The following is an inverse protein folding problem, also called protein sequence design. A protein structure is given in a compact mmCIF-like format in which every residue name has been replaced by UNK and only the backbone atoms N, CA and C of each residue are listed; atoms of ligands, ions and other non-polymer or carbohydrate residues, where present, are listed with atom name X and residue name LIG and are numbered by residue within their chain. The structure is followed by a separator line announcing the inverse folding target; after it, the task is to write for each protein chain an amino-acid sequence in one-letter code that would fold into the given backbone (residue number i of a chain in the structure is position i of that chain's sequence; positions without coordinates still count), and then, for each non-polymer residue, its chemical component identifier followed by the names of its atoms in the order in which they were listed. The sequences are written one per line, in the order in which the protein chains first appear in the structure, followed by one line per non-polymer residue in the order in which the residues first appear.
data_IF_606346620127
#
_entry.id   IF_606346620127
#
_cell.length_a   1.000
_cell.length_b   1.000
_cell.length_c   1.000
_cell.angle_alpha   90.00
_cell.angle_beta   90.00
_cell.angle_gamma   90.00
#
_symmetry.space_group_name_H-M   'P 1'
#
loop_
_entity.id
_entity.type
_entity.pdbx_description
1 polymer ?
#
# COMPACT_ATOMS: atom_id res chain seq x y z
N UNK A 1 -0.53 1.69 -5.46
CA UNK A 1 -2.38 1.04 -5.39
C UNK A 1 -3.06 1.24 -6.42
N UNK A 2 -3.21 2.60 -7.24
CA UNK A 2 -3.81 3.04 -8.55
C UNK A 2 -3.42 1.54 -9.13
N UNK A 3 -1.91 1.35 -9.54
CA UNK A 3 -1.43 0.70 -10.82
C UNK A 3 -2.13 -1.23 -10.35
N UNK A 4 -1.98 -0.94 -9.35
CA UNK A 4 -2.64 -2.57 -8.55
C UNK A 4 -4.33 -2.67 -8.68
N UNK A 5 -5.25 -1.69 -8.64
CA UNK A 5 -6.56 -1.45 -8.67
C UNK A 5 -6.98 -1.42 -10.15
N UNK A 6 -6.32 -0.92 -11.29
CA UNK A 6 -6.00 -0.89 -12.77
C UNK A 6 -5.76 -2.52 -12.89
N UNK A 7 -4.87 -3.00 -12.58
CA UNK A 7 -4.60 -4.23 -12.96
C UNK A 7 -5.46 -5.53 -12.43
N UNK A 8 -6.28 -5.15 -11.71
CA UNK A 8 -7.64 -6.05 -10.60
C UNK A 8 -8.74 -5.90 -11.73
N UNK A 9 -8.81 -4.46 -12.30
CA UNK A 9 -10.05 -4.30 -13.19
C UNK A 9 -9.52 -5.18 -14.86
N UNK A 10 -8.50 -5.22 -15.32
CA UNK A 10 -8.03 -6.07 -16.28
C UNK A 10 -8.74 -7.15 -15.96
N UNK A 11 -8.37 -7.72 -15.36
CA UNK A 11 -8.52 -9.38 -14.84
C UNK A 11 -9.99 -9.63 -15.13
N UNK A 12 -10.88 -8.35 -14.88
CA UNK A 12 -11.87 -8.64 -14.62
C UNK A 12 -12.81 -8.68 -15.86
N UNK A 13 -12.33 -7.46 -16.66
CA UNK A 13 -12.88 -7.06 -18.13
C UNK A 13 -11.91 -8.27 -19.28
N UNK A 14 -10.98 -9.34 -18.76
CA UNK A 14 -10.55 -10.15 -19.60
C UNK A 14 -11.07 -11.24 -20.54
N UNK A 15 -11.32 -11.37 -21.29
CA UNK A 15 -12.16 -12.36 -22.18
C UNK A 15 -11.20 -13.34 -23.42
N UNK A 16 -11.68 -13.74 -23.76
CA UNK A 16 -11.12 -14.90 -25.04
C UNK A 16 -10.50 -14.22 -26.17
N UNK A 17 -11.15 -13.10 -26.43
CA UNK A 17 -10.69 -11.84 -27.65
C UNK A 17 -9.73 -11.51 -27.12
N UNK A 18 -9.37 -10.70 -26.28
CA UNK A 18 -8.90 -10.11 -26.06
C UNK A 18 -7.20 -10.26 -24.67
N UNK A 19 -7.46 -11.77 -24.50
CA UNK A 19 -6.40 -12.29 -23.75
C UNK A 19 -5.15 -12.23 -24.05
N UNK A 20 -4.88 -12.09 -25.19
CA UNK A 20 -3.17 -11.95 -25.24
C UNK A 20 -2.89 -10.44 -24.81
N UNK A 21 -3.18 -9.70 -25.61
CA UNK A 21 -3.09 -7.78 -24.94
C UNK A 21 -3.66 -7.91 -24.17
N UNK A 22 -4.36 -8.31 -23.19
CA UNK A 22 -4.46 -7.85 -21.54
C UNK A 22 -3.46 -8.31 -20.97
N UNK A 23 -3.07 -9.66 -21.24
CA UNK A 23 -1.84 -10.49 -20.40
C UNK A 23 -1.05 -9.73 -20.43
N UNK A 24 -0.28 -8.94 -21.42
CA UNK A 24 1.01 -7.84 -21.78
C UNK A 24 0.81 -6.60 -20.53
N UNK A 25 -0.49 -6.35 -20.99
CA UNK A 25 -0.59 -4.73 -20.35
C UNK A 25 -0.89 -5.32 -18.92
N UNK A 26 -1.27 -6.26 -17.76
CA UNK A 26 -0.93 -6.46 -17.02
C UNK A 26 0.88 -7.18 -16.11
N UNK A 27 0.99 -7.92 -17.16
CA UNK A 27 2.92 -7.84 -17.28
C UNK A 27 3.63 -6.69 -16.92
N UNK A 28 3.35 -5.41 -18.27
CA UNK A 28 3.61 -4.32 -18.27
C UNK A 28 3.36 -3.38 -16.59
N UNK A 29 1.87 -3.03 -16.48
CA UNK A 29 1.52 -2.36 -15.00
C UNK A 29 2.15 -3.00 -14.05
N UNK A 30 1.89 -4.66 -13.89
CA UNK A 30 3.09 -4.86 -12.36
C UNK A 30 4.15 -4.73 -12.33
N UNK A 31 5.16 -4.66 -13.67
CA UNK A 31 6.65 -4.15 -13.88
C UNK A 31 6.40 -2.78 -13.44
N UNK A 32 5.87 -1.47 -13.32
CA UNK A 32 6.00 -0.50 -13.40
C UNK A 32 5.17 -0.43 -12.07
N UNK A 33 4.45 -0.68 -11.45
CA UNK A 33 3.96 -0.71 -10.19
C UNK A 33 5.16 -1.57 -9.73
N UNK A 34 6.20 -3.05 -9.46
CA UNK A 34 6.48 -2.83 -8.72
C UNK A 34 8.26 -1.89 -8.46
N UNK A 35 8.74 -1.26 -10.09
CA UNK A 35 9.68 0.20 -10.08
C UNK A 35 8.99 1.13 -8.97
N UNK A 36 7.94 1.38 -9.13
CA UNK A 36 7.05 2.29 -8.11
C UNK A 36 6.97 2.34 -6.90
N UNK A 37 7.06 0.67 -6.04
CA UNK A 37 7.22 0.92 -4.86
C UNK A 37 8.78 0.70 -4.72
N UNK A 38 9.39 0.11 -5.06
CA UNK A 38 10.58 0.02 -5.09
C UNK A 38 11.62 1.39 -4.97
N UNK A 39 10.70 2.81 -5.67
CA UNK A 39 11.30 4.10 -5.40
C UNK A 39 10.03 4.42 -4.12
N UNK A 40 9.29 4.37 -3.93
CA UNK A 40 8.51 4.37 -2.34
C UNK A 40 8.95 4.02 -1.60
N UNK A 41 9.89 2.84 -1.40
CA UNK A 41 10.53 2.20 0.06
C UNK A 41 11.13 3.00 -0.11
N UNK A 42 12.51 3.27 -1.02
CA UNK A 42 14.01 4.58 -0.99
C UNK A 42 13.34 5.70 -0.45
N UNK A 43 12.06 6.35 -0.72
CA UNK A 43 12.00 7.54 -0.57
C UNK A 43 11.51 7.57 1.11
N UNK A 44 10.64 6.66 1.45
CA UNK A 44 10.08 6.56 2.60
C UNK A 44 11.31 5.99 3.46
N UNK A 45 12.22 5.26 3.06
CA UNK A 45 13.81 5.01 4.46
C UNK A 45 14.34 6.19 4.38
N UNK A 46 14.61 7.02 3.32
CA UNK A 46 15.06 7.87 3.21
C UNK A 46 14.58 9.04 4.08
N UNK A 47 13.56 9.26 3.76
CA UNK A 47 12.14 10.20 4.58
C UNK A 47 12.21 10.50 5.99
N UNK A 48 11.98 8.69 6.35
CA UNK A 48 12.48 8.48 7.90
C UNK A 48 13.48 9.04 9.00
N UNK A 49 14.48 8.74 7.88
CA UNK A 49 16.02 8.91 8.79
C UNK A 49 16.12 10.37 8.81
N UNK A 50 15.72 11.73 7.88
CA UNK A 50 15.81 13.01 7.39
C UNK A 50 14.60 13.46 8.57
N UNK A 51 13.91 12.72 9.00
CA UNK A 51 12.93 12.94 9.87
C UNK A 51 13.38 12.82 11.24
N UNK A 52 14.10 11.66 11.48
CA UNK A 52 14.94 11.27 12.73
C UNK A 52 16.36 12.47 12.87
N UNK A 53 16.89 12.83 12.18
CA UNK A 53 17.73 13.97 12.25
C UNK A 53 17.07 14.94 12.63
N UNK A 54 15.86 15.54 12.07
CA UNK A 54 14.99 16.55 12.30
C UNK A 54 14.42 16.76 13.57
N UNK A 55 14.26 15.31 14.38
CA UNK A 55 13.77 15.04 15.79
C UNK A 55 14.43 15.39 16.67
N UNK A 56 15.84 14.76 16.02
CA UNK A 56 17.28 15.01 17.43
C UNK A 56 17.40 16.49 17.54
N UNK A 57 17.19 17.37 16.49
CA UNK A 57 16.90 19.03 16.81
C UNK A 57 16.35 19.67 17.15
N UNK A 58 15.05 19.13 17.08
CA UNK A 58 13.64 19.82 17.72
C UNK A 58 13.09 19.14 19.28
N UNK A 59 13.42 17.99 18.84
CA UNK A 59 13.15 16.98 20.98
C UNK A 59 14.21 16.61 21.25
N UNK A 60 15.66 16.59 20.69
CA UNK A 60 16.68 16.37 21.72
C UNK A 60 16.69 14.62 21.84
N UNK A 61 16.11 14.02 20.79
CA UNK A 61 16.09 13.02 20.16
C UNK A 61 16.32 11.85 19.05
N UNK A 62 16.75 10.96 18.12
CA UNK A 62 16.45 10.75 17.23
C UNK A 62 15.21 9.78 16.58
N UNK A 63 14.44 9.26 17.40
CA UNK A 63 13.26 8.66 18.00
C UNK A 63 12.78 8.23 19.34
N UNK A 64 11.69 8.72 18.93
CA UNK A 64 10.78 8.30 20.30
C UNK A 64 9.48 7.21 20.66
N UNK A 65 9.42 6.29 19.27
CA UNK A 65 8.63 5.60 19.43
C UNK A 65 7.16 5.98 19.31
N UNK A 66 6.78 7.03 19.10
CA UNK A 66 5.36 7.64 19.16
C UNK A 66 5.01 6.79 17.99
N UNK A 67 3.56 7.12 18.06
CA UNK A 67 2.61 5.83 16.79
C UNK A 67 2.54 6.58 15.44
N UNK A 68 3.53 7.79 15.01
CA UNK A 68 3.67 8.17 14.03
C UNK A 68 5.10 7.21 13.21
N UNK A 69 6.12 7.86 14.05
CA UNK A 69 6.99 7.07 13.92
C UNK A 69 7.32 5.54 13.97
N UNK A 70 6.28 4.92 14.78
CA UNK A 70 6.02 3.42 14.74
C UNK A 70 5.57 2.93 13.56
N UNK A 71 4.56 3.73 12.93
CA UNK A 71 3.87 3.29 11.86
C UNK A 71 4.52 3.63 10.69
N UNK A 72 5.53 4.36 10.60
CA UNK A 72 6.03 5.50 9.15
C UNK A 72 7.46 3.69 9.14
N UNK A 73 7.83 3.15 9.96
CA UNK A 73 8.81 2.19 10.24
C UNK A 73 7.93 1.18 10.01
N UNK A 74 6.83 0.12 9.92
CA UNK A 74 5.72 -0.59 9.72
C UNK A 74 5.38 -0.63 8.26
N UNK A 75 5.18 0.88 7.80
CA UNK A 75 4.91 1.10 6.26
C UNK A 75 5.97 0.76 5.43
N UNK A 76 7.48 1.05 6.05
CA UNK A 76 8.82 0.49 5.48
C UNK A 76 8.62 -1.21 4.93
N UNK A 77 8.73 -1.36 6.56
CA UNK A 77 8.86 -2.65 6.75
C UNK A 77 7.86 -3.66 5.84
N UNK A 78 6.25 -3.28 5.46
CA UNK A 78 5.34 -3.45 4.60
C UNK A 78 5.84 -3.72 2.97
N UNK A 79 5.86 -2.58 2.92
CA UNK A 79 6.79 -1.76 1.58
C UNK A 79 7.77 -3.16 1.08
N UNK A 80 8.82 -3.53 2.07
CA UNK A 80 10.13 -4.10 1.76
C UNK A 80 9.69 -5.29 1.66
N UNK A 81 8.72 -6.34 2.67
CA UNK A 81 8.10 -7.30 2.28
C UNK A 81 7.73 -7.12 0.93
N UNK A 82 6.69 -6.93 0.61
CA UNK A 82 5.86 -6.84 -0.44
C UNK A 82 6.76 -6.30 -2.12
N UNK A 83 7.90 -5.85 -2.38
CA UNK A 83 9.38 -6.36 -2.84
C UNK A 83 9.79 -7.45 -3.05
N UNK A 84 9.79 -7.67 -2.10
CA UNK A 84 10.86 -9.12 -1.85
C UNK A 84 10.03 -10.24 -2.35
N UNK A 85 8.36 -10.17 -1.99
CA UNK A 85 7.83 -11.29 -2.87
C UNK A 85 8.12 -11.77 -3.89
N UNK A 86 8.83 -10.95 -4.99
CA UNK A 86 9.84 -11.69 -6.45
C UNK A 86 10.17 -12.66 -5.90
N UNK A 87 10.61 -12.67 -4.56
CA UNK A 87 11.86 -13.96 -4.93
C UNK A 87 11.12 -15.35 -4.76
N UNK A 88 9.96 -14.97 -4.06
CA UNK A 88 9.14 -15.87 -3.33
C UNK A 88 8.62 -16.47 -4.43
N UNK A 89 8.64 -17.35 -5.43
CA UNK A 89 8.40 -18.47 -6.49
C UNK A 89 6.75 -18.82 -6.29
N UNK A 90 6.94 -19.42 -4.77
CA UNK A 90 5.30 -20.31 -4.67
C UNK A 90 4.18 -19.25 -4.25
N UNK A 91 4.74 -17.75 -3.63
CA UNK A 91 3.60 -16.68 -3.13
C UNK A 91 3.32 -15.87 -4.44
N UNK A 92 4.71 -15.52 -5.34
CA UNK A 92 4.55 -14.57 -6.36
C UNK A 92 3.53 -14.91 -8.09
N UNK A 93 2.56 -14.09 -8.00
CA UNK A 93 1.68 -14.28 -9.30
C UNK A 93 1.05 -12.83 -9.55
N UNK A 94 1.25 -12.41 -11.19
CA UNK A 94 0.53 -11.29 -11.54
C UNK A 94 -0.37 -10.69 -10.16
N UNK A 95 -1.40 -11.87 -10.13
CA UNK A 95 -2.79 -11.41 -9.31
C UNK A 95 -2.25 -11.44 -8.43
N UNK A 96 -1.41 -11.88 -7.34
CA UNK A 96 -1.29 -11.96 -6.07
C UNK A 96 -0.69 -10.36 -5.66
N UNK A 97 0.49 -10.40 -6.74
CA UNK A 97 0.83 -9.32 -6.77
C UNK A 97 0.64 -7.70 -6.66
N UNK A 98 -0.90 -8.04 -7.67
CA UNK A 98 -1.53 -6.49 -7.53
C UNK A 98 -2.56 -6.46 -6.51
N UNK A 99 -2.72 -7.25 -6.01
CA UNK A 99 -3.93 -7.46 -4.58
C UNK A 99 -2.66 -7.21 -3.28
N UNK A 100 -1.48 -7.49 -3.27
CA UNK A 100 -0.68 -7.12 -2.58
C UNK A 100 -0.60 -5.92 -2.29
N UNK A 101 0.20 -5.34 -3.49
CA UNK A 101 0.39 -3.64 -3.86
C UNK A 101 -0.52 -2.93 -3.03
N UNK A 102 -1.89 -3.50 -3.37
CA UNK A 102 -2.97 -2.32 -3.50
C UNK A 102 -3.29 -2.40 -1.97
N UNK A 103 -3.25 -3.97 -1.30
CA UNK A 103 -3.73 -3.52 0.26
C UNK A 103 -2.20 -2.93 1.31
N UNK A 104 -1.23 -2.85 0.18
CA UNK A 104 -0.06 -2.43 1.15
C UNK A 104 0.05 -0.95 1.48
N UNK A 105 -0.94 -0.37 0.25
CA UNK A 105 -1.11 1.31 0.44
C UNK A 105 -1.66 1.27 1.91
N UNK A 106 -2.78 0.85 2.44
CA UNK A 106 -3.12 0.90 3.80
C UNK A 106 -2.35 1.38 4.93
N UNK A 107 -0.98 0.84 4.78
CA UNK A 107 -0.14 0.84 6.13
C UNK A 107 0.19 2.54 5.85
N UNK A 108 0.57 3.02 4.69
CA UNK A 108 0.33 4.75 4.25
C UNK A 108 -0.98 5.52 4.91
N UNK A 109 -1.72 4.98 4.86
CA UNK A 109 -3.07 5.36 5.21
C UNK A 109 -2.83 5.14 6.70
N UNK A 110 -2.75 4.34 7.27
CA UNK A 110 -2.89 4.55 8.91
C UNK A 110 -1.45 5.60 9.31
N UNK A 111 -0.66 5.09 8.58
CA UNK A 111 0.73 6.50 9.17
C UNK A 111 0.12 7.90 9.40
N UNK A 112 -0.68 8.15 7.61
CA UNK A 112 -1.25 9.64 7.81
C UNK A 112 -2.38 10.22 8.04
N UNK A 113 -3.70 9.67 7.84
CA UNK A 113 -4.61 9.47 8.24
C UNK A 113 -4.79 8.70 9.89
N UNK A 114 -4.52 7.49 10.07
CA UNK A 114 -4.79 6.21 11.11
C UNK A 114 -4.57 6.95 12.43
N UNK A 115 -3.07 7.40 12.61
CA UNK A 115 -2.48 7.84 13.46
C UNK A 115 -3.01 9.25 14.12
N UNK A 116 -3.13 10.15 12.80
CA UNK A 116 -3.98 11.66 12.97
C UNK A 116 -5.36 11.46 14.20
N UNK A 117 -5.82 10.76 13.89
CA UNK A 117 -7.68 10.70 14.24
C UNK A 117 -7.57 9.61 14.78
N UNK A 118 -7.04 8.20 14.99
CA UNK A 118 -7.17 7.20 16.07
C UNK A 118 -6.29 6.93 17.22
N UNK A 119 -4.87 7.28 17.14
CA UNK A 119 -4.27 7.61 18.05
C UNK A 119 -3.82 8.48 18.58
N UNK A 120 -2.95 8.63 19.43
CA UNK A 120 -2.74 9.92 20.64
C UNK A 120 -1.40 9.63 20.50
N UNK A 121 -0.35 10.69 20.55
CA UNK A 121 0.87 11.14 20.12
C UNK A 121 1.04 13.00 20.18
N UNK A 122 2.82 12.94 20.71
CA UNK A 122 3.42 14.36 19.96
C UNK A 122 2.92 14.92 18.72
N UNK A 123 2.54 14.02 17.87
CA UNK A 123 2.28 14.38 16.62
C UNK A 123 0.42 14.67 16.04
N UNK A 124 -0.26 14.29 17.39
CA UNK A 124 -1.42 14.58 17.25
C UNK A 124 -1.69 15.89 17.33
N UNK A 125 -2.40 15.98 16.08
CA UNK A 125 -2.52 17.34 15.17
C UNK A 125 -4.56 17.98 15.31
N UNK A 126 -4.79 16.83 15.64
CA UNK A 126 -6.66 16.83 15.70
C UNK A 126 -6.73 16.42 17.14
N UNK A 127 -6.46 17.31 17.91
CA UNK A 127 -7.52 17.21 19.75
C UNK A 127 -8.42 17.55 19.45
N UNK A 128 -8.85 16.54 19.80
CA UNK A 128 -10.44 16.06 20.16
C UNK A 128 -11.03 15.11 19.95
N UNK A 129 -12.72 15.03 20.49
CA UNK A 129 -13.03 13.45 20.13
C UNK A 129 -12.62 12.53 19.02
N UNK A 130 -12.27 11.18 18.95
CA UNK A 130 -11.79 10.60 17.67
C UNK A 130 -12.91 10.68 16.38
N UNK A 131 -12.60 11.13 15.54
CA UNK A 131 -13.85 11.57 14.69
C UNK A 131 -14.27 10.16 14.27
N UNK A 132 -15.50 9.73 14.40
CA UNK A 132 -16.00 8.73 13.29
C UNK A 132 -15.62 8.55 12.36
N UNK A 133 -15.12 7.54 11.88
CA UNK A 133 -14.57 6.94 10.73
C UNK A 133 -15.83 7.10 9.59
N UNK A 134 -15.24 8.16 8.46
CA UNK A 134 -15.93 8.53 7.89
C UNK A 134 -16.63 7.34 6.94
N UNK A 135 -18.07 7.31 6.19
CA UNK A 135 -18.74 5.95 6.17
C UNK A 135 -18.16 5.55 5.15
N UNK A 136 -17.47 6.51 4.12
CA UNK A 136 -17.12 6.31 2.83
C UNK A 136 -15.51 5.27 2.57
N UNK A 137 -15.07 5.20 4.38
CA UNK A 137 -14.10 3.99 4.09
C UNK A 137 -14.20 2.78 4.32
N UNK A 138 -15.33 2.22 4.96
CA UNK A 138 -15.74 0.51 5.01
C UNK A 138 -16.38 0.51 3.16
N UNK A 139 -16.87 1.71 3.05
CA UNK A 139 -17.57 1.31 1.34
C UNK A 139 -16.27 1.14 0.76
N UNK A 140 -15.23 1.80 0.66
CA UNK A 140 -14.05 1.93 0.02
C UNK A 140 -13.33 0.05 -0.11
N UNK A 141 -13.33 -0.14 1.65
CA UNK A 141 -12.86 -1.94 1.85
C UNK A 141 -13.11 -2.57 1.05
N UNK A 142 -14.86 -2.49 0.82
CA UNK A 142 -15.62 -3.32 0.40
C UNK A 142 -15.82 -3.44 -1.06
N UNK A 143 -15.79 -2.93 -1.70
CA UNK A 143 -15.77 -2.37 -3.01
C UNK A 143 -14.06 -3.01 -3.27
N UNK A 144 -12.79 -2.81 -2.96
CA UNK A 144 -11.68 -3.16 -3.35
C UNK A 144 -11.96 -4.50 -3.05
N UNK A 145 -12.50 -5.19 -2.27
CA UNK A 145 -13.13 -6.44 -1.80
C UNK A 145 -13.95 -7.52 -2.71
N UNK A 146 -14.85 -6.79 -3.36
CA UNK A 146 -15.69 -7.55 -4.15
C UNK A 146 -14.97 -7.48 -5.78
N UNK A 147 -14.28 -6.54 -5.72
CA UNK A 147 -13.39 -6.20 -6.85
C UNK A 147 -12.77 -7.65 -6.99
N UNK A 148 -11.73 -8.14 -5.90
CA UNK A 148 -10.93 -8.91 -5.82
C UNK A 148 -11.42 -9.97 -6.00
N UNK A 149 -12.54 -10.10 -5.39
CA UNK A 149 -13.49 -11.68 -5.45
C UNK A 149 -13.69 -11.74 -7.56
N UNK A 150 -14.20 -10.94 -7.54
CA UNK A 150 -14.16 -10.61 -9.21
C UNK A 150 -13.27 -10.70 -9.81
N UNK A 151 -12.06 -10.21 -9.85
CA UNK A 151 -10.76 -10.50 -10.84
C UNK A 151 -10.30 -12.29 -10.58
N UNK A 152 -10.42 -12.88 -9.30
CA UNK A 152 -10.25 -14.06 -9.01
C UNK A 152 -10.41 -14.51 -9.89
N UNK A 153 -11.64 -14.74 -10.21
CA UNK A 153 -12.30 -15.90 -11.36
C UNK A 153 -11.44 -15.89 -12.82
N UNK A 154 -10.79 -15.03 -13.24
CA UNK A 154 -9.97 -14.80 -14.70
C UNK A 154 -8.42 -14.78 -14.06
N UNK A 155 -7.87 -15.04 -12.77
CA UNK A 155 -6.52 -14.84 -12.53
C UNK A 155 -5.45 -15.56 -13.29
N UNK A 156 -5.57 -16.33 -14.83
CA UNK A 156 -5.20 -17.40 -14.89
C UNK A 156 -5.15 -16.85 -16.21
N UNK A 157 -5.52 -15.56 -16.36
CA UNK A 157 -5.87 -14.77 -17.70
C UNK A 157 -3.59 -14.47 -18.04
N UNK A 158 -3.11 -14.16 -17.35
CA UNK A 158 -1.65 -13.91 -16.85
C UNK A 158 -0.86 -14.87 -15.73
#
# INVERSE_FOLDING_TARGET
ALLGFITLLLYIFGNGANKEQIALSIKELNAINEMSLLIGLVMLTVGNFLGGVWANESWGRYWGWDPKETWALVTILVYAVVVHLRFIKSIYNQFNYAVISLLAFTSVLMTYFGVNYYLAGMHSYAKGDPVPIPDFVPVTYAVVFVIIILAFRNRKIA
#
